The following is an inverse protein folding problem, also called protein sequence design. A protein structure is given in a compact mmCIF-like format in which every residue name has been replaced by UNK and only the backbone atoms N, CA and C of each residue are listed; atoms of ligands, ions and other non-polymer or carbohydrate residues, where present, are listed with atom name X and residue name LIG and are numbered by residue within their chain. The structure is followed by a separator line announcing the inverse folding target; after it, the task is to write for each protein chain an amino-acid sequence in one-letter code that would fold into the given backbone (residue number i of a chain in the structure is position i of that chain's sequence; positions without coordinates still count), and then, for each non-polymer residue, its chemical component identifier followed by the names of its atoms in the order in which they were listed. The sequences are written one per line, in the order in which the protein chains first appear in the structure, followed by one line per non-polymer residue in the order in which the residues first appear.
data_IF_964678266991
#
_entry.id   IF_964678266991
#
_cell.length_a   1.000
_cell.length_b   1.000
_cell.length_c   1.000
_cell.angle_alpha   90.00
_cell.angle_beta   90.00
_cell.angle_gamma   90.00
#
_symmetry.space_group_name_H-M   'P 1'
#
loop_
_entity.id
_entity.type
_entity.pdbx_description
1 polymer ?
#
# COMPACT_ATOMS: atom_id res chain seq x y z
N UNK A 1 -31.85 -7.68 10.00
CA UNK A 1 -32.09 -6.96 8.70
C UNK A 1 -30.75 -7.33 7.99
N UNK A 2 -31.43 -7.02 6.84
CA UNK A 2 -29.88 -7.10 5.66
C UNK A 2 -29.24 -5.80 5.68
N UNK A 3 -27.46 -6.15 5.67
CA UNK A 3 -26.68 -5.00 5.46
C UNK A 3 -26.87 -4.19 4.42
N UNK A 4 -27.68 -4.59 3.29
CA UNK A 4 -27.43 -3.54 2.09
C UNK A 4 -28.38 -2.81 2.82
N UNK A 5 -29.89 -2.92 3.42
CA UNK A 5 -30.81 -2.48 3.97
C UNK A 5 -30.12 -1.08 4.83
N UNK A 6 -29.52 -1.77 6.40
CA UNK A 6 -28.97 -1.01 6.89
C UNK A 6 -27.80 -0.07 6.38
N UNK A 7 -27.17 -0.14 5.10
CA UNK A 7 -26.71 0.78 4.39
C UNK A 7 -27.45 1.87 3.69
N UNK A 8 -28.56 1.23 3.08
CA UNK A 8 -29.61 2.12 2.68
C UNK A 8 -30.23 3.13 3.83
N UNK A 9 -30.40 2.94 4.64
CA UNK A 9 -30.76 3.27 5.78
C UNK A 9 -29.90 4.50 5.91
N UNK A 10 -28.78 3.81 6.53
CA UNK A 10 -27.23 5.45 6.96
C UNK A 10 -27.09 6.57 5.73
N UNK A 11 -26.94 5.83 4.90
CA UNK A 11 -27.08 7.32 3.65
C UNK A 11 -28.34 8.13 3.62
N UNK A 12 -29.68 7.32 3.73
CA UNK A 12 -31.01 8.02 3.63
C UNK A 12 -30.52 9.07 4.57
N UNK A 13 -30.19 8.71 5.80
CA UNK A 13 -29.40 9.46 7.15
C UNK A 13 -28.85 10.80 7.00
N UNK A 14 -28.30 10.30 6.47
CA UNK A 14 -26.90 11.08 5.99
C UNK A 14 -27.61 12.58 4.96
N UNK A 15 -28.40 11.99 3.75
CA UNK A 15 -29.16 12.75 2.89
C UNK A 15 -30.06 13.82 3.74
N UNK A 16 -30.70 13.26 4.29
CA UNK A 16 -32.00 14.26 4.98
C UNK A 16 -31.11 14.84 5.80
N UNK A 17 -29.95 14.68 6.59
CA UNK A 17 -29.02 15.90 7.71
C UNK A 17 -28.43 16.55 6.32
N UNK A 18 -27.80 16.51 5.45
CA UNK A 18 -26.83 17.31 4.30
C UNK A 18 -28.36 18.47 3.95
N UNK A 19 -29.61 17.67 3.49
CA UNK A 19 -30.35 18.54 2.53
C UNK A 19 -31.16 19.56 3.51
N UNK A 20 -31.11 19.13 4.44
CA UNK A 20 -31.95 20.24 5.57
C UNK A 20 -30.42 20.56 6.54
N UNK A 21 -29.68 21.27 5.97
CA UNK A 21 -28.30 21.84 6.26
C UNK A 21 -27.91 21.44 7.70
N UNK A 22 -28.08 20.30 8.13
CA UNK A 22 -27.56 20.13 9.60
C UNK A 22 -26.10 19.63 9.46
N UNK A 23 -25.66 19.55 8.33
CA UNK A 23 -24.36 19.40 8.51
C UNK A 23 -23.14 20.60 7.77
N UNK A 24 -24.09 21.88 7.52
CA UNK A 24 -23.00 22.87 7.06
C UNK A 24 -21.93 23.55 8.13
N UNK A 25 -21.76 23.01 9.03
CA UNK A 25 -20.88 23.51 9.71
C UNK A 25 -20.07 22.04 10.50
N UNK A 26 -20.29 21.23 9.74
CA UNK A 26 -19.59 19.71 10.61
C UNK A 26 -18.20 19.99 10.70
N UNK A 27 -18.19 19.40 11.63
CA UNK A 27 -16.50 19.27 12.33
C UNK A 27 -16.06 17.73 11.74
N UNK A 28 -14.51 17.87 11.14
CA UNK A 28 -14.43 16.11 11.09
C UNK A 28 -14.78 15.22 11.96
N UNK A 29 -14.44 15.67 13.17
CA UNK A 29 -15.66 14.69 14.20
C UNK A 29 -16.85 14.21 13.53
N UNK A 30 -17.29 14.66 13.16
CA UNK A 30 -18.89 14.44 12.81
C UNK A 30 -18.89 13.86 11.51
N UNK A 31 -17.77 14.05 10.77
CA UNK A 31 -17.36 13.29 9.44
C UNK A 31 -17.31 11.39 9.78
N UNK A 32 -16.04 12.15 10.87
CA UNK A 32 -15.81 10.51 11.64
C UNK A 32 -16.76 9.49 12.59
N UNK A 33 -18.10 10.16 12.96
CA UNK A 33 -19.15 9.51 13.28
C UNK A 33 -20.02 8.53 11.99
N UNK A 34 -19.89 9.37 10.90
CA UNK A 34 -20.60 8.82 10.14
C UNK A 34 -19.52 7.59 9.24
N UNK A 35 -18.49 7.74 9.18
CA UNK A 35 -17.17 6.52 9.03
C UNK A 35 -17.32 5.32 9.52
N UNK A 36 -18.01 5.80 10.97
CA UNK A 36 -17.98 5.21 11.98
C UNK A 36 -19.70 3.78 11.67
N UNK A 37 -20.23 4.50 11.64
CA UNK A 37 -21.56 3.83 11.59
C UNK A 37 -21.38 2.72 10.05
N UNK A 38 -20.62 3.84 8.77
CA UNK A 38 -20.42 2.90 7.72
C UNK A 38 -19.53 2.09 8.02
N UNK A 39 -18.37 2.14 8.70
CA UNK A 39 -17.62 0.72 8.40
C UNK A 39 -18.66 -0.64 9.87
N UNK A 40 -19.46 0.15 11.26
CA UNK A 40 -20.15 -1.02 11.06
C UNK A 40 -21.19 -1.85 10.48
N UNK A 41 -21.53 -0.78 9.33
CA UNK A 41 -22.61 -1.68 8.46
C UNK A 41 -21.75 -2.35 7.72
N UNK A 42 -20.21 -2.61 7.56
CA UNK A 42 -19.87 -3.35 6.53
C UNK A 42 -18.94 -4.69 7.31
N UNK A 43 -19.68 -4.40 9.06
CA UNK A 43 -19.10 -5.49 9.54
C UNK A 43 -17.41 -4.98 10.48
N UNK A 44 -17.21 -4.03 10.10
CA UNK A 44 -15.97 -4.02 11.49
C UNK A 44 -16.77 -3.18 12.66
N UNK A 45 -16.06 -3.60 13.81
CA UNK A 45 -15.52 -3.30 14.84
C UNK A 45 -15.10 -2.25 15.49
N UNK A 46 -15.68 -1.19 15.16
CA UNK A 46 -14.93 0.48 15.31
C UNK A 46 -14.45 0.05 16.87
N UNK A 47 -14.98 0.05 17.92
CA UNK A 47 -14.40 -0.36 19.36
C UNK A 47 -12.89 -1.09 19.87
N UNK A 48 -13.00 -2.60 18.56
CA UNK A 48 -11.71 -3.47 18.57
C UNK A 48 -10.56 -2.32 17.68
N UNK A 49 -9.90 -2.01 18.19
CA UNK A 49 -8.51 -1.59 18.03
C UNK A 49 -7.25 -2.73 17.26
N UNK A 50 -8.12 -4.15 17.25
CA UNK A 50 -7.60 -5.03 15.86
C UNK A 50 -8.29 -5.16 15.05
N UNK A 51 -9.30 -4.56 14.91
CA UNK A 51 -10.03 -4.19 13.82
C UNK A 51 -10.05 -2.95 12.94
N UNK A 52 -10.30 -1.74 13.83
CA UNK A 52 -10.12 -0.28 13.43
C UNK A 52 -9.50 0.13 14.53
N UNK A 53 -8.36 1.29 13.84
CA UNK A 53 -7.41 1.90 14.69
C UNK A 53 -7.62 3.03 14.44
N UNK A 54 -8.04 3.81 15.43
CA UNK A 54 -7.85 5.60 15.03
C UNK A 54 -6.74 6.28 15.41
N UNK A 55 -6.11 7.02 14.55
CA UNK A 55 -5.14 8.19 14.87
C UNK A 55 -3.92 7.50 15.22
N UNK A 56 -3.21 6.24 14.41
CA UNK A 56 -2.38 5.65 15.16
C UNK A 56 -1.30 6.00 14.16
N UNK A 57 -0.24 7.14 14.97
CA UNK A 57 0.97 6.76 14.34
C UNK A 57 1.70 6.16 13.81
N UNK A 58 2.39 6.21 12.32
CA UNK A 58 3.02 5.05 11.80
C UNK A 58 4.56 4.75 12.59
N UNK A 59 4.89 3.68 12.24
CA UNK A 59 6.57 3.10 12.89
C UNK A 59 7.23 4.05 12.00
N UNK A 60 8.75 3.73 12.72
CA UNK A 60 9.54 4.52 12.12
C UNK A 60 10.10 3.87 10.53
N UNK A 61 9.78 2.81 10.32
CA UNK A 61 10.37 2.20 9.42
C UNK A 61 9.45 2.87 8.12
N UNK A 62 8.28 3.07 8.22
CA UNK A 62 7.12 3.41 7.38
C UNK A 62 7.05 5.09 7.31
N UNK A 63 7.57 5.99 8.59
CA UNK A 63 7.92 7.32 8.41
C UNK A 63 9.14 7.62 7.56
N UNK A 64 10.31 6.51 7.55
CA UNK A 64 11.32 6.89 6.72
C UNK A 64 11.40 6.67 5.71
N UNK A 65 9.98 5.92 4.72
CA UNK A 65 9.87 5.54 3.53
C UNK A 65 8.61 7.08 3.24
N UNK A 66 7.98 7.46 4.27
CA UNK A 66 7.75 8.63 3.71
C UNK A 66 8.24 10.41 3.69
N UNK A 67 9.15 10.33 4.32
CA UNK A 67 10.41 10.65 4.51
C UNK A 67 10.76 11.05 2.86
N UNK A 68 11.12 9.70 2.08
CA UNK A 68 11.74 9.42 1.57
C UNK A 68 11.12 10.09 0.15
N UNK A 69 10.04 10.25 0.25
CA UNK A 69 8.36 10.60 -1.05
C UNK A 69 8.36 12.26 -0.70
N UNK A 70 9.41 13.17 0.02
CA UNK A 70 8.67 14.31 0.42
C UNK A 70 7.52 14.36 1.52
N UNK A 71 7.00 13.51 1.82
CA UNK A 71 5.61 13.46 2.97
C UNK A 71 5.91 13.72 3.98
N UNK A 72 5.49 14.41 4.89
CA UNK A 72 5.42 14.55 6.36
C UNK A 72 3.87 14.43 7.02
N UNK A 73 3.42 13.58 6.43
CA UNK A 73 2.03 12.85 6.90
C UNK A 73 2.16 11.37 7.64
N UNK A 74 1.95 11.55 8.51
CA UNK A 74 2.79 10.56 9.95
C UNK A 74 1.15 9.56 11.12
N UNK A 75 -0.11 10.48 10.70
CA UNK A 75 -1.12 9.78 11.42
C UNK A 75 -2.14 9.90 10.76
N UNK A 76 -2.59 8.80 9.67
CA UNK A 76 -3.62 8.32 8.91
C UNK A 76 -5.03 8.04 10.56
N UNK A 77 -6.46 9.10 9.94
CA UNK A 77 -7.13 8.69 10.51
C UNK A 77 -7.23 7.36 11.19
N UNK A 78 -7.73 6.52 10.21
CA UNK A 78 -8.42 5.08 10.25
C UNK A 78 -7.70 4.18 9.61
N UNK A 79 -7.12 3.13 10.62
CA UNK A 79 -6.15 2.16 9.89
C UNK A 79 -7.32 0.58 10.32
N UNK A 80 -7.58 0.29 9.13
CA UNK A 80 -7.69 -0.99 9.08
C UNK A 80 -6.91 -2.28 9.44
N UNK A 81 -7.36 -3.42 10.13
CA UNK A 81 -6.42 -4.31 10.53
C UNK A 81 -7.45 -5.54 10.55
N UNK A 82 -6.14 -6.67 10.33
CA UNK A 82 -6.64 -8.19 10.96
C UNK A 82 -5.84 -8.55 12.16
N UNK A 83 -6.20 -8.13 12.97
CA UNK A 83 -4.94 -8.64 13.91
C UNK A 83 -4.26 -7.19 14.23
N UNK A 84 -2.75 -8.07 13.91
CA UNK A 84 -1.48 -7.42 13.56
C UNK A 84 -1.52 -6.98 12.19
N UNK A 85 -1.94 -7.29 11.42
CA UNK A 85 -1.55 -6.55 9.95
C UNK A 85 -2.65 -5.62 9.53
N UNK A 86 -1.87 -4.15 9.22
CA UNK A 86 -2.75 -3.60 8.48
C UNK A 86 -3.18 -3.79 6.83
N UNK A 87 -4.20 -3.03 6.62
CA UNK A 87 -4.82 -3.59 5.76
C UNK A 87 -4.52 -2.85 4.61
N UNK A 88 -5.43 -1.31 5.16
CA UNK A 88 -5.52 -0.22 4.46
C UNK A 88 -6.05 1.07 5.28
N UNK A 89 -6.04 2.11 4.46
CA UNK A 89 -5.99 3.49 5.26
C UNK A 89 -7.52 3.69 4.98
N UNK A 90 -8.24 4.81 5.75
CA UNK A 90 -9.35 6.04 5.81
C UNK A 90 -8.89 7.17 6.42
N UNK A 91 -8.92 7.99 5.22
CA UNK A 91 -8.58 9.42 5.83
C UNK A 91 -9.66 10.13 6.23
N UNK A 92 -10.11 10.86 6.58
CA UNK A 92 -11.54 11.77 6.93
C UNK A 92 -11.36 13.18 6.49
N UNK A 93 -12.00 14.02 5.98
CA UNK A 93 -12.04 15.14 5.62
C UNK A 93 -13.06 15.68 6.03
N UNK A 94 -13.40 17.37 6.27
CA UNK A 94 -14.46 18.28 6.01
C UNK A 94 -15.29 18.08 5.08
N UNK A 95 -16.28 18.23 5.61
CA UNK A 95 -17.64 18.42 4.17
C UNK A 95 -17.29 19.29 3.15
N UNK A 96 -17.07 20.50 4.27
CA UNK A 96 -16.69 21.60 2.74
C UNK A 96 -14.81 21.41 2.08
N UNK A 97 -14.86 20.20 2.23
CA UNK A 97 -12.99 20.18 1.46
C UNK A 97 -13.49 19.24 -0.23
N UNK A 98 -12.85 19.65 -0.84
CA UNK A 98 -13.24 18.84 -2.68
C UNK A 98 -12.04 18.06 -2.40
N UNK A 99 -12.48 16.69 -2.16
CA UNK A 99 -11.82 15.71 -2.42
C UNK A 99 -11.36 15.24 -4.03
N UNK A 100 -12.20 15.60 -4.89
CA UNK A 100 -11.76 15.00 -6.13
C UNK A 100 -10.76 15.80 -7.02
N UNK A 101 -10.09 17.04 -6.73
CA UNK A 101 -9.46 17.72 -6.74
C UNK A 101 -8.30 18.30 -6.60
N UNK A 102 -8.16 18.49 -5.38
CA UNK A 102 -6.96 18.08 -4.22
C UNK A 102 -5.97 17.02 -4.64
N UNK A 103 -4.66 17.78 -5.32
CA UNK A 103 -3.47 16.95 -5.34
C UNK A 103 -2.61 16.46 -3.82
N UNK A 104 -3.17 17.52 -3.39
CA UNK A 104 -2.64 17.19 -1.78
C UNK A 104 -3.24 15.82 -0.74
N UNK A 105 -4.35 15.92 -0.56
CA UNK A 105 -5.16 14.80 -0.28
C UNK A 105 -5.33 13.48 -1.08
N UNK A 106 -4.81 13.38 -2.31
CA UNK A 106 -4.29 12.50 -3.05
C UNK A 106 -3.35 11.91 -2.76
N UNK A 107 -1.55 12.64 -2.98
CA UNK A 107 -0.81 12.65 -2.35
C UNK A 107 -0.83 11.97 -1.14
N UNK A 108 -1.18 12.32 -0.24
CA UNK A 108 -0.91 12.57 1.09
C UNK A 108 -1.99 10.37 1.74
N UNK A 109 -3.31 10.41 0.95
CA UNK A 109 -3.89 9.05 1.29
C UNK A 109 -2.96 8.27 1.04
N UNK A 110 -2.60 7.98 -0.54
CA UNK A 110 -1.61 7.08 -1.67
C UNK A 110 -0.29 7.13 -0.85
N UNK A 111 -0.07 8.02 -0.29
CA UNK A 111 1.71 8.00 0.80
C UNK A 111 1.07 7.46 1.96
N UNK A 112 0.47 7.39 2.41
CA UNK A 112 -0.21 6.34 3.63
C UNK A 112 -0.23 4.54 3.22
N UNK A 113 -0.69 4.42 2.10
CA UNK A 113 -1.49 2.71 1.76
C UNK A 113 0.42 2.10 0.86
N UNK A 114 1.02 3.12 0.48
CA UNK A 114 1.96 2.95 -0.28
C UNK A 114 3.26 2.56 0.70
N UNK A 115 3.14 3.25 1.95
CA UNK A 115 4.31 3.40 3.13
C UNK A 115 4.30 1.69 3.41
N UNK A 116 3.28 1.11 3.58
CA UNK A 116 3.23 -0.48 4.25
C UNK A 116 2.41 -1.37 3.07
N UNK A 117 2.47 -1.08 2.05
CA UNK A 117 2.08 -2.04 0.69
C UNK A 117 1.12 -2.60 0.89
N UNK A 118 0.07 -1.54 0.93
CA UNK A 118 -1.42 -1.63 0.83
C UNK A 118 -1.87 -1.67 -0.68
N UNK A 119 -2.82 -2.55 -1.35
CA UNK A 119 -3.12 -2.80 -2.32
C UNK A 119 -3.98 -0.69 -2.61
N UNK A 120 -4.76 -0.69 -1.54
CA UNK A 120 -5.59 1.01 -1.88
C UNK A 120 -5.35 1.47 -0.52
N UNK A 121 -6.02 2.95 -0.43
CA UNK A 121 -6.11 3.30 0.19
C UNK A 121 -7.82 4.50 0.54
N UNK A 122 -8.07 4.76 1.15
CA UNK A 122 -9.63 5.77 0.87
C UNK A 122 -9.53 6.97 1.14
N UNK A 123 -10.59 8.11 0.71
CA UNK A 123 -10.08 9.23 1.49
C UNK A 123 -11.64 9.63 1.41
N UNK A 124 -12.41 10.39 2.54
CA UNK A 124 -13.99 10.35 2.01
C UNK A 124 -14.14 11.80 3.27
N UNK A 125 -15.00 12.30 2.99
CA UNK A 125 -16.00 13.55 3.49
C UNK A 125 -17.28 13.28 3.90
N UNK A 126 -17.59 12.01 3.28
CA UNK A 126 -18.96 11.21 3.40
C UNK A 126 -19.78 11.41 2.37
N UNK A 127 -19.83 12.70 1.80
CA UNK A 127 -20.27 13.21 0.75
C UNK A 127 -19.64 12.74 -0.58
N UNK A 128 -18.32 12.28 -0.81
CA UNK A 128 -17.67 12.26 -1.83
C UNK A 128 -16.86 11.39 -0.68
N UNK A 129 -16.51 9.98 -2.00
CA UNK A 129 -15.21 9.23 -1.16
C UNK A 129 -14.37 8.89 -2.85
N UNK A 130 -13.06 8.83 -2.65
CA UNK A 130 -12.15 8.40 -3.27
C UNK A 130 -11.15 7.04 -3.38
N UNK A 131 -11.07 6.31 -3.99
CA UNK A 131 -10.32 4.67 -3.71
C UNK A 131 -9.15 5.18 -4.39
N UNK A 132 -7.92 5.19 -4.06
CA UNK A 132 -6.69 5.15 -4.82
C UNK A 132 -6.12 3.96 -5.04
N UNK A 133 -5.32 3.47 -5.85
CA UNK A 133 -4.25 1.98 -5.88
C UNK A 133 -2.63 3.26 -4.87
N UNK A 134 -2.48 2.00 -4.62
CA UNK A 134 -1.58 2.51 -3.69
C UNK A 134 -0.01 1.74 -3.67
N UNK A 135 -0.20 0.76 -4.81
CA UNK A 135 1.09 0.32 -5.78
C UNK A 135 2.38 0.59 -5.41
N UNK A 136 2.02 1.72 -6.51
CA UNK A 136 2.62 2.84 -7.19
C UNK A 136 3.39 3.48 -6.15
N UNK A 137 4.58 3.88 -6.07
CA UNK A 137 5.14 5.21 -5.31
C UNK A 137 4.93 6.86 -5.69
N UNK A 138 3.81 7.44 -4.81
CA UNK A 138 3.61 8.45 -4.96
C UNK A 138 4.37 9.35 -5.24
N UNK A 139 3.78 10.56 -6.54
CA UNK A 139 4.84 11.95 -6.31
C UNK A 139 4.27 12.87 -6.04
N UNK A 140 4.57 13.87 -5.73
CA UNK A 140 3.86 15.27 -5.23
C UNK A 140 3.88 15.84 -6.37
N UNK A 141 4.40 16.00 -7.59
CA UNK A 141 3.41 16.64 -9.29
C UNK A 141 2.25 15.70 -9.35
N UNK A 142 2.03 14.21 -8.78
CA UNK A 142 0.73 13.42 -9.43
C UNK A 142 -0.73 14.61 -8.99
N UNK A 143 -1.42 14.17 -10.75
CA UNK A 143 -2.60 14.38 -10.35
C UNK A 143 -3.52 14.11 -9.35
N UNK A 144 -4.44 14.73 -9.07
CA UNK A 144 -5.32 14.32 -8.07
C UNK A 144 -6.24 13.19 -8.19
N UNK A 145 -6.36 12.81 -9.84
CA UNK A 145 -6.76 11.85 -10.17
C UNK A 145 -6.04 10.43 -10.63
N UNK A 146 -4.39 10.97 -10.63
CA UNK A 146 -3.14 9.79 -11.13
C UNK A 146 -3.59 8.72 -9.62
N UNK A 147 -3.64 7.82 -10.25
CA UNK A 147 -4.20 5.77 -9.67
C UNK A 147 -5.37 5.51 -8.71
N UNK A 148 -6.68 7.20 -9.04
CA UNK A 148 -7.54 7.13 -8.79
C UNK A 148 -8.28 6.20 -8.98
N UNK A 149 -8.90 4.57 -8.59
CA UNK A 149 -9.40 3.73 -9.05
C UNK A 149 -11.39 4.11 -9.23
N UNK A 150 -11.79 5.05 -7.81
CA UNK A 150 -12.93 5.05 -8.13
C UNK A 150 -12.83 6.63 -7.34
N UNK A 151 -14.15 7.32 -7.75
CA UNK A 151 -14.87 8.52 -7.23
C UNK A 151 -16.41 8.51 -7.32
N UNK A 152 -16.66 8.71 -6.09
CA UNK A 152 -18.43 8.77 -5.72
C UNK A 152 -18.83 9.40 -4.94
N UNK A 153 -19.78 10.08 -5.04
CA UNK A 153 -20.57 10.54 -4.50
C UNK A 153 -21.93 10.26 -3.74
N UNK A 154 -22.23 10.37 -2.80
CA UNK A 154 -23.01 9.82 -1.86
C UNK A 154 -23.89 9.78 -2.18
N UNK A 155 -24.80 10.17 -3.43
CA UNK A 155 -26.20 10.17 -4.05
C UNK A 155 -26.01 8.53 -5.30
N UNK A 156 -24.75 8.45 -5.55
CA UNK A 156 -24.55 7.40 -6.08
C UNK A 156 -23.87 6.19 -5.13
N UNK A 157 -24.50 5.90 -3.81
CA UNK A 157 -23.38 4.91 -3.00
C UNK A 157 -24.55 3.63 -3.15
N UNK A 158 -25.62 3.85 -2.65
CA UNK A 158 -26.73 2.64 -3.04
C UNK A 158 -26.63 2.23 -4.32
N UNK A 159 -26.64 2.94 -5.77
CA UNK A 159 -26.63 2.50 -6.40
C UNK A 159 -25.42 1.52 -7.03
N UNK A 160 -24.18 2.12 -6.23
CA UNK A 160 -22.84 1.35 -6.24
C UNK A 160 -22.74 0.68 -5.06
N UNK A 161 -23.56 -0.08 -4.02
CA UNK A 161 -23.60 -0.94 -3.22
C UNK A 161 -22.41 -2.06 -3.30
N UNK A 162 -22.75 -2.67 -4.54
CA UNK A 162 -21.78 -4.01 -4.63
C UNK A 162 -20.16 -3.89 -4.61
N UNK A 163 -20.21 -2.15 -5.06
CA UNK A 163 -18.34 -1.95 -5.52
C UNK A 163 -18.09 -1.51 -4.05
N UNK A 164 -19.04 -0.39 -3.40
CA UNK A 164 -18.16 0.00 -2.09
C UNK A 164 -18.33 -1.73 -1.23
N UNK A 165 -19.09 -2.34 -1.36
CA UNK A 165 -19.46 -3.78 -0.10
C UNK A 165 -17.80 -4.99 -0.78
N UNK A 166 -17.39 -4.26 -1.96
CA UNK A 166 -16.23 -4.82 -2.59
C UNK A 166 -14.99 -4.36 -1.78
N UNK A 167 -14.85 -3.04 -1.38
CA UNK A 167 -13.64 -2.71 -1.29
C UNK A 167 -13.70 -2.04 0.86
N UNK A 168 -14.92 -2.19 1.56
CA UNK A 168 -15.13 -1.93 2.48
C UNK A 168 -15.54 -3.35 3.56
N UNK A 169 -15.77 -4.64 3.08
CA UNK A 169 -16.65 -5.07 3.84
C UNK A 169 -15.62 -6.07 4.39
N UNK A 170 -15.76 -6.06 5.50
CA UNK A 170 -14.58 -6.72 6.00
C UNK A 170 -13.91 -8.12 6.11
N UNK A 171 -14.81 -8.95 5.76
CA UNK A 171 -15.05 -10.37 5.21
C UNK A 171 -14.51 -10.69 3.99
N UNK A 172 -14.75 -9.94 3.03
CA UNK A 172 -14.57 -9.76 1.75
C UNK A 172 -12.69 -9.62 1.51
N UNK A 173 -12.50 -8.00 1.97
CA UNK A 173 -11.25 -7.57 2.42
C UNK A 173 -10.24 -8.82 3.07
N UNK A 174 -10.70 -9.33 3.90
CA UNK A 174 -9.85 -10.29 4.46
C UNK A 174 -10.06 -11.61 4.29
N UNK A 175 -10.72 -12.10 3.05
CA UNK A 175 -10.77 -13.47 2.63
C UNK A 175 -10.20 -13.19 1.06
N UNK A 176 -9.90 -12.24 0.13
CA UNK A 176 -10.21 -12.58 -0.57
C UNK A 176 -8.31 -11.40 -0.90
N UNK A 177 -8.30 -10.69 -0.53
CA UNK A 177 -6.99 -9.53 -0.69
C UNK A 177 -7.56 -9.03 -2.07
N UNK A 178 -8.17 -7.96 -1.87
CA UNK A 178 -9.50 -7.50 -2.73
C UNK A 178 -8.24 -7.33 -4.00
N UNK A 179 -8.78 -8.29 -4.92
CA UNK A 179 -7.97 -7.68 -6.01
C UNK A 179 -8.72 -7.04 -6.91
N UNK A 180 -7.46 -5.89 -6.96
CA UNK A 180 -7.98 -4.30 -7.59
C UNK A 180 -7.46 -4.52 -8.77
N UNK A 181 -7.88 -4.21 -9.66
CA UNK A 181 -7.04 -4.23 -11.04
C UNK A 181 -6.58 -2.79 -11.52
N UNK A 182 -5.40 -2.78 -10.94
CA UNK A 182 -4.39 -1.65 -10.73
C UNK A 182 -3.86 -1.11 -11.94
N UNK A 183 -4.29 -0.14 -11.91
CA UNK A 183 -3.59 0.68 -13.75
C UNK A 183 -2.30 0.27 -14.09
N UNK A 184 -1.41 0.12 -13.12
CA UNK A 184 0.25 0.16 -12.64
C UNK A 184 0.80 -0.84 -12.75
N UNK A 185 0.01 -2.11 -12.30
CA UNK A 185 0.50 -3.52 -11.50
C UNK A 185 1.37 -4.12 -13.34
N UNK A 186 0.66 -4.01 -14.28
CA UNK A 186 1.09 -5.01 -15.83
C UNK A 186 2.86 -3.79 -16.19
N UNK A 187 2.41 -2.33 -15.79
CA UNK A 187 3.72 -1.87 -16.34
C UNK A 187 4.63 -2.18 -15.21
N UNK A 188 4.60 -2.37 -14.33
CA UNK A 188 5.78 -2.33 -13.39
C UNK A 188 6.00 -3.84 -13.27
N UNK A 189 5.26 -4.84 -13.25
CA UNK A 189 6.10 -6.31 -13.59
C UNK A 189 6.53 -6.29 -15.11
N UNK A 190 6.22 -5.68 -16.11
CA UNK A 190 7.12 -5.51 -17.15
C UNK A 190 8.43 -4.72 -16.85
N UNK A 191 8.40 -3.39 -16.03
CA UNK A 191 9.50 -3.37 -16.03
C UNK A 191 10.40 -4.09 -15.12
N UNK A 192 9.37 -4.39 -14.12
CA UNK A 192 10.57 -5.24 -13.04
C UNK A 192 11.44 -6.46 -13.71
N UNK A 193 10.84 -7.40 -14.47
CA UNK A 193 11.19 -8.22 -15.31
C UNK A 193 11.99 -8.04 -16.48
N UNK A 194 11.83 -6.65 -17.10
CA UNK A 194 12.85 -6.41 -17.93
C UNK A 194 14.40 -6.03 -17.00
N UNK A 195 14.04 -5.09 -16.19
CA UNK A 195 15.40 -4.92 -14.98
C UNK A 195 15.50 -6.15 -14.58
N UNK A 196 15.40 -7.58 -14.63
CA UNK A 196 16.10 -8.83 -13.78
C UNK A 196 17.04 -9.61 -15.04
N UNK A 197 15.82 -9.17 -16.25
CA UNK A 197 17.02 -9.92 -17.71
C UNK A 197 18.04 -9.09 -17.69
N UNK A 198 18.10 -7.49 -17.51
CA UNK A 198 19.13 -7.19 -17.79
C UNK A 198 20.45 -7.20 -16.51
N UNK A 199 20.22 -6.79 -15.49
CA UNK A 199 20.96 -7.75 -14.33
C UNK A 199 21.58 -9.10 -14.45
N UNK A 200 20.43 -10.46 -15.17
CA UNK A 200 20.59 -11.35 -15.27
C UNK A 200 21.88 -11.56 -16.31
N UNK A 201 22.43 -10.53 -17.62
CA UNK A 201 22.46 -10.26 -18.74
C UNK A 201 23.94 -9.87 -17.82
N UNK A 202 23.92 -9.01 -17.47
CA UNK A 202 25.57 -8.27 -16.68
C UNK A 202 26.10 -9.45 -15.82
N UNK A 203 25.21 -9.90 -14.57
CA UNK A 203 26.19 -10.80 -13.69
C UNK A 203 26.59 -11.68 -14.80
N UNK A 204 25.99 -12.64 -15.80
CA UNK A 204 26.30 -13.61 -16.45
C UNK A 204 27.51 -13.43 -17.46
N UNK A 205 27.49 -11.98 -18.05
CA UNK A 205 28.85 -11.25 -18.85
C UNK A 205 30.06 -11.17 -17.89
N UNK A 206 29.92 -10.58 -16.56
CA UNK A 206 30.97 -10.37 -15.50
C UNK A 206 31.44 -11.75 -14.70
N UNK A 207 30.49 -12.67 -14.66
CA UNK A 207 30.95 -14.24 -14.58
C UNK A 207 32.10 -15.17 -15.73
N UNK A 208 31.99 -14.90 -16.52
CA UNK A 208 32.26 -15.32 -17.80
C UNK A 208 33.55 -14.49 -17.78
N UNK A 209 34.00 -13.24 -17.68
CA UNK A 209 35.24 -12.57 -18.04
C UNK A 209 35.66 -12.66 -16.55
N UNK A 210 35.24 -12.97 -15.28
CA UNK A 210 36.17 -12.95 -13.88
C UNK A 210 36.56 -14.60 -14.53
N UNK A 211 36.35 -15.23 -15.15
CA UNK A 211 36.54 -16.94 -15.07
C UNK A 211 37.68 -17.33 -16.28
N UNK A 212 38.78 -17.20 -15.78
CA UNK A 212 39.99 -18.04 -16.68
C UNK A 212 39.76 -19.50 -17.61
N UNK A 213 38.68 -20.16 -17.47
CA UNK A 213 38.02 -21.35 -18.33
C UNK A 213 37.01 -21.32 -18.93
N UNK A 214 36.74 -22.17 -20.02
CA UNK A 214 35.10 -21.87 -20.28
C UNK A 214 34.33 -22.60 -19.61
N UNK A 215 32.96 -21.64 -19.12
CA UNK A 215 31.87 -22.10 -18.46
C UNK A 215 31.07 -22.44 -19.69
N UNK A 216 30.40 -23.44 -19.52
CA UNK A 216 29.42 -23.90 -20.27
C UNK A 216 28.45 -23.70 -19.95
N UNK A 217 27.24 -22.88 -21.44
CA UNK A 217 25.69 -22.31 -21.13
C UNK A 217 24.80 -22.56 -20.04
N UNK A 218 25.05 -23.90 -19.83
CA UNK A 218 24.16 -24.47 -18.81
C UNK A 218 24.84 -24.11 -17.19
N UNK A 219 25.75 -24.01 -16.95
CA UNK A 219 26.65 -23.81 -15.70
C UNK A 219 26.85 -22.13 -15.52
N UNK A 220 26.46 -21.89 -16.36
CA UNK A 220 26.66 -19.72 -16.67
C UNK A 220 25.09 -19.77 -16.06
N UNK A 221 24.32 -20.32 -16.16
CA UNK A 221 22.88 -19.94 -15.92
C UNK A 221 22.25 -20.14 -15.18
N UNK A 222 23.25 -21.54 -14.49
CA UNK A 222 22.82 -21.90 -13.22
C UNK A 222 23.40 -21.47 -12.37
N UNK A 223 24.52 -20.71 -12.22
CA UNK A 223 25.49 -19.85 -11.37
C UNK A 223 24.65 -18.71 -11.39
N UNK A 224 24.31 -18.11 -12.49
CA UNK A 224 23.37 -16.68 -12.74
C UNK A 224 22.37 -16.52 -12.04
N UNK A 225 21.58 -17.65 -12.03
CA UNK A 225 20.25 -18.17 -11.40
C UNK A 225 20.18 -18.33 -9.72
N UNK A 226 21.70 -19.14 -8.95
CA UNK A 226 21.41 -19.33 -7.96
C UNK A 226 22.58 -17.67 -7.21
N UNK A 227 22.89 -16.89 -7.70
CA UNK A 227 23.88 -15.64 -7.36
C UNK A 227 22.18 -14.99 -7.48
N UNK A 228 21.29 -14.47 -8.51
CA UNK A 228 20.51 -13.67 -8.62
C UNK A 228 19.33 -14.00 -6.87
N UNK A 229 18.74 -15.31 -7.14
CA UNK A 229 18.19 -15.67 -6.32
C UNK A 229 18.40 -15.32 -4.81
N UNK A 230 19.76 -15.55 -4.22
CA UNK A 230 19.95 -15.41 -3.11
C UNK A 230 20.13 -13.78 -3.04
N UNK A 231 20.43 -12.85 -4.00
CA UNK A 231 20.58 -11.31 -3.68
C UNK A 231 18.91 -10.62 -3.52
N UNK A 232 18.00 -11.45 -4.54
CA UNK A 232 16.75 -11.12 -4.62
C UNK A 232 15.90 -11.78 -3.11
N UNK A 233 16.58 -12.91 -2.67
CA UNK A 233 16.21 -13.51 -1.28
C UNK A 233 16.85 -12.56 0.08
N UNK A 234 18.15 -11.68 0.10
CA UNK A 234 18.69 -10.72 1.00
C UNK A 234 17.83 -9.90 0.89
N UNK A 235 17.72 -9.23 -0.04
CA UNK A 235 16.79 -8.06 -0.11
C UNK A 235 15.47 -8.27 0.24
N UNK A 236 14.50 -9.18 -0.01
CA UNK A 236 13.31 -9.61 0.62
C UNK A 236 13.39 -9.34 2.13
N UNK A 237 14.39 -10.65 2.57
CA UNK A 237 14.86 -9.99 4.50
C UNK A 237 15.05 -8.85 5.00
N UNK A 238 15.91 -8.07 3.93
CA UNK A 238 15.90 -6.38 4.23
C UNK A 238 14.23 -6.06 4.42
N UNK A 239 13.90 -5.79 3.48
CA UNK A 239 12.76 -5.14 3.44
C UNK A 239 11.33 -5.82 4.46
N UNK A 240 11.61 -6.92 4.47
CA UNK A 240 10.63 -7.69 5.84
C UNK A 240 11.01 -7.37 7.49
N UNK A 241 12.28 -6.73 7.50
CA UNK A 241 12.67 -6.32 8.82
C UNK A 241 13.34 -7.76 9.48
N UNK A 242 13.82 -8.98 8.55
CA UNK A 242 14.29 -10.00 8.94
C UNK A 242 15.67 -9.76 8.93
N UNK A 243 16.11 -9.14 8.47
CA UNK A 243 17.34 -8.87 8.56
C UNK A 243 17.55 -6.95 8.55
N UNK A 244 18.93 -7.01 8.54
CA UNK A 244 19.40 -5.36 8.80
C UNK A 244 19.30 -4.52 7.28
N UNK A 245 18.87 -3.62 7.26
CA UNK A 245 18.56 -2.89 6.20
C UNK A 245 20.88 -2.18 5.82
N UNK A 246 20.93 -2.61 4.16
CA UNK A 246 22.45 -2.28 3.92
C UNK A 246 22.88 -3.90 3.55
N UNK A 247 22.93 -4.83 4.51
CA UNK A 247 23.57 -5.66 4.64
C UNK A 247 24.38 -6.62 3.43
N UNK A 248 23.84 -6.54 2.14
CA UNK A 248 24.81 -6.07 1.06
C UNK A 248 25.50 -5.48 0.44
N UNK A 249 25.23 -4.34 1.27
CA UNK A 249 26.49 -2.81 0.26
C UNK A 249 27.02 -3.44 1.55
N UNK A 250 26.67 -3.16 3.06
CA UNK A 250 28.04 -3.75 4.08
C UNK A 250 29.02 -4.59 3.23
N UNK A 251 28.26 -5.66 3.05
CA UNK A 251 29.48 -6.99 2.77
C UNK A 251 30.58 -6.63 1.42
N UNK A 252 29.68 -5.73 0.80
CA UNK A 252 30.36 -5.64 -0.41
C UNK A 252 31.78 -4.01 -0.12
N UNK A 253 31.51 -3.15 0.69
CA UNK A 253 32.53 -2.35 1.16
C UNK A 253 33.43 -2.88 2.19
N UNK A 254 33.34 -4.01 3.05
CA UNK A 254 33.85 -4.41 3.94
C UNK A 254 35.01 -5.45 3.61
N UNK A 255 34.88 -5.69 2.11
CA UNK A 255 36.17 -6.49 1.66
C UNK A 255 35.50 -8.29 2.19
N UNK A 256 34.32 -8.25 2.70
CA UNK A 256 34.24 -9.40 3.10
C UNK A 256 34.35 -11.02 2.86
N UNK A 257 35.00 -10.61 0.86
CA UNK A 257 35.22 -12.09 0.17
C UNK A 257 36.71 -11.67 0.62
N UNK A 258 37.50 -11.20 1.27
CA UNK A 258 38.85 -11.46 1.72
C UNK A 258 38.49 -12.10 2.87
N UNK A 259 37.93 -11.71 3.99
CA UNK A 259 37.77 -12.96 5.00
C UNK A 259 37.01 -13.94 4.60
N UNK A 260 36.53 -14.41 3.61
CA UNK A 260 35.87 -15.65 3.49
C UNK A 260 37.13 -16.69 3.27
N UNK A 261 38.00 -15.96 2.34
CA UNK A 261 39.01 -16.92 1.88
C UNK A 261 40.11 -17.22 3.35
N UNK A 262 39.90 -16.77 4.33
CA UNK A 262 40.56 -16.75 5.33
C UNK A 262 39.79 -17.49 5.97
N UNK A 263 38.61 -18.07 6.34
CA UNK A 263 38.19 -19.04 6.91
C UNK A 263 37.92 -20.26 5.94
N UNK A 264 38.36 -21.40 6.59
CA UNK A 264 38.51 -22.91 6.16
C UNK A 264 37.51 -23.96 6.02
N UNK A 265 36.02 -22.77 5.56
CA UNK A 265 34.91 -23.21 4.95
C UNK A 265 35.39 -24.32 3.06
N UNK A 266 36.66 -23.98 2.31
CA UNK A 266 37.50 -25.03 1.24
C UNK A 266 37.41 -26.17 1.47
N UNK A 267 37.08 -26.73 2.69
CA UNK A 267 37.37 -28.56 2.98
C UNK A 267 35.59 -28.94 2.86
N UNK A 268 34.84 -29.03 2.48
CA UNK A 268 33.70 -30.11 1.83
C UNK A 268 33.69 -29.91 0.45
#
# INVERSE_FOLDING_TARGET
MDRKNRFSILIERFLFARDNGLLQEASEETVRMWINDMLEVFGWDVNNTRQVMQERTLNRTERERLHGIGSRYVKPDYTLMNGNNRLFFIDAKKQTVNIKDDKKIAFQIRSYGWSIGAPYSIVTNFDEMAIYDCSAKPNISDTADFARIHYLKVDQYIENYELLNRFLNRDKVISDFVKVEFKGADALDKSFAQFLCAIRLELAKSIRESNHYEISVSDLNLWTQIILNRILFIRVCEAKGLEEDGLLHNYLEEGFWSKFKESSYMEL
#
